data_IF_864037368834
#
_entry.id   IF_864037368834
#
_cell.length_a   1.000
_cell.length_b   1.000
_cell.length_c   1.000
_cell.angle_alpha   90.00
_cell.angle_beta   90.00
_cell.angle_gamma   90.00
#
_symmetry.space_group_name_H-M   'P 1'
#
loop_
_entity.id
_entity.type
_entity.pdbx_description
1 polymer ?
#
# COMPACT_ATOMS: atom_id res chain seq x y z
N UNK A 1 -10.95 24.87 -6.70
CA UNK A 1 -10.68 23.21 -7.18
C UNK A 1 -9.51 23.07 -6.79
N UNK A 2 -10.12 21.57 -6.22
CA UNK A 2 -8.65 21.13 -5.68
C UNK A 2 -8.28 19.60 -6.03
N UNK A 3 -8.85 19.65 -7.43
CA UNK A 3 -8.47 18.00 -8.06
C UNK A 3 -7.56 17.95 -7.97
N UNK A 4 -5.79 18.66 -7.96
CA UNK A 4 -4.47 17.79 -7.88
C UNK A 4 -4.37 18.10 -6.78
N UNK A 5 -4.85 18.30 -5.44
CA UNK A 5 -4.40 18.41 -4.03
C UNK A 5 -4.12 16.68 -3.55
N UNK A 6 -2.92 16.42 -3.27
CA UNK A 6 -2.27 15.15 -2.64
C UNK A 6 -1.72 15.43 -1.39
N UNK A 7 -1.34 14.76 -0.58
CA UNK A 7 -0.09 14.67 0.52
C UNK A 7 -0.56 13.58 0.59
N UNK A 8 1.21 13.08 1.56
CA UNK A 8 1.64 11.73 1.87
C UNK A 8 0.80 11.10 3.01
N UNK A 9 0.24 9.94 2.92
CA UNK A 9 -0.55 9.39 4.47
C UNK A 9 0.58 8.38 5.35
N UNK A 10 0.39 8.28 6.37
CA UNK A 10 0.90 7.37 7.32
C UNK A 10 1.14 6.08 6.68
N UNK A 11 0.25 5.11 6.21
CA UNK A 11 0.25 4.08 5.61
C UNK A 11 1.81 3.15 4.50
N UNK A 12 2.10 2.36 4.66
CA UNK A 12 3.11 1.87 3.59
C UNK A 12 2.66 0.50 3.57
N UNK A 13 2.60 -0.17 2.22
CA UNK A 13 2.31 -1.49 2.37
C UNK A 13 3.63 -1.60 1.95
N UNK A 14 4.59 -2.88 1.98
CA UNK A 14 5.03 -4.01 1.65
C UNK A 14 4.86 -5.11 1.39
N UNK A 15 4.57 -5.49 0.14
CA UNK A 15 4.08 -6.37 -0.58
C UNK A 15 5.29 -7.21 -0.32
N UNK A 16 5.30 -9.07 -0.02
CA UNK A 16 6.48 -9.62 0.20
C UNK A 16 6.12 -10.93 0.22
N UNK A 17 6.47 -11.51 -0.51
CA UNK A 17 6.66 -13.15 -1.38
C UNK A 17 6.74 -14.21 0.09
N UNK A 18 5.59 -14.76 -0.29
CA UNK A 18 5.33 -15.90 0.75
C UNK A 18 6.01 -16.89 0.94
N UNK A 19 6.96 -16.68 0.25
CA UNK A 19 8.49 -18.26 0.41
C UNK A 19 9.13 -16.86 1.49
N UNK A 20 8.93 -15.97 1.64
CA UNK A 20 10.29 -15.13 2.36
C UNK A 20 9.58 -14.39 3.32
N UNK A 21 7.88 -14.31 3.81
CA UNK A 21 7.31 -13.94 4.62
C UNK A 21 7.69 -13.93 6.19
N UNK A 22 7.83 -15.19 6.17
CA UNK A 22 7.96 -15.26 8.26
C UNK A 22 8.98 -14.79 8.13
N UNK A 23 10.48 -15.19 7.80
CA UNK A 23 11.40 -14.31 8.11
C UNK A 23 11.61 -13.01 7.82
N UNK A 24 11.09 -12.20 6.68
CA UNK A 24 10.80 -10.81 6.82
C UNK A 24 9.82 -10.65 8.28
N UNK A 25 8.90 -10.91 8.74
CA UNK A 25 8.02 -10.64 10.07
C UNK A 25 9.12 -11.15 11.29
N UNK A 26 10.36 -11.92 11.30
CA UNK A 26 10.97 -12.32 12.10
C UNK A 26 11.83 -11.13 12.26
N UNK A 27 12.43 -10.10 11.15
CA UNK A 27 13.20 -9.55 10.71
C UNK A 27 12.94 -8.32 11.86
N UNK A 28 11.78 -7.87 11.72
CA UNK A 28 10.94 -6.45 12.35
C UNK A 28 10.89 -6.30 13.46
N UNK A 29 10.50 -8.14 13.72
CA UNK A 29 9.47 -8.28 15.17
C UNK A 29 10.85 -8.69 16.27
N UNK A 30 11.72 -9.75 15.97
CA UNK A 30 12.98 -10.12 16.69
C UNK A 30 14.07 -9.48 16.39
N UNK A 31 14.36 -9.10 15.18
CA UNK A 31 16.14 -8.75 14.98
C UNK A 31 15.97 -7.14 15.12
N UNK A 32 14.71 -6.43 14.77
CA UNK A 32 14.57 -4.54 15.08
C UNK A 32 14.31 -4.31 15.95
N UNK A 33 13.36 -5.33 16.41
CA UNK A 33 12.51 -5.12 17.74
C UNK A 33 11.24 -3.96 17.57
N UNK A 34 10.82 -4.15 17.13
CA UNK A 34 9.95 -2.86 16.77
C UNK A 34 8.05 -3.84 16.68
N UNK A 35 7.34 -2.81 17.19
CA UNK A 35 6.43 -3.24 17.43
C UNK A 35 5.25 -3.57 16.26
N UNK A 36 5.16 -5.24 16.21
CA UNK A 36 4.90 -5.92 15.50
C UNK A 36 3.45 -6.85 15.81
N UNK A 37 2.31 -6.82 14.91
CA UNK A 37 1.56 -7.15 15.72
C UNK A 37 0.64 -7.53 14.37
N UNK A 38 0.07 -8.92 14.67
CA UNK A 38 -0.57 -9.71 13.02
C UNK A 38 -1.97 -9.10 13.45
N UNK A 39 -2.49 -9.22 11.94
CA UNK A 39 -3.67 -8.32 11.79
C UNK A 39 -5.09 -9.34 11.11
N UNK A 40 -6.29 -9.17 11.29
CA UNK A 40 -6.77 -9.91 10.35
C UNK A 40 -6.83 -8.97 9.42
N UNK A 41 -7.03 -10.09 7.98
CA UNK A 41 -7.42 -9.81 6.39
C UNK A 41 -8.82 -9.83 6.08
N UNK A 42 -9.05 -8.61 5.04
CA UNK A 42 -10.28 -8.63 4.37
C UNK A 42 -10.07 -8.94 2.79
N UNK A 43 -9.12 -8.77 2.22
CA UNK A 43 -8.49 -8.69 1.00
C UNK A 43 -8.11 -9.84 0.23
N UNK A 44 -8.78 -10.52 -0.59
CA UNK A 44 -8.62 -12.26 -0.83
C UNK A 44 -7.08 -12.27 -1.93
N UNK A 45 -6.16 -11.04 -1.96
CA UNK A 45 -4.54 -11.02 -2.68
C UNK A 45 -3.57 -11.45 -1.66
N UNK A 46 -4.25 -10.94 -0.45
CA UNK A 46 -3.33 -11.10 0.32
C UNK A 46 -3.65 -12.31 1.58
N UNK A 47 -2.70 -12.66 1.82
CA UNK A 47 -3.19 -14.01 2.55
C UNK A 47 -2.81 -13.79 4.61
N UNK A 48 -2.32 -12.97 4.65
CA UNK A 48 -1.65 -12.73 5.72
C UNK A 48 -1.19 -11.60 6.15
N UNK A 49 -1.44 -10.68 6.98
CA UNK A 49 -0.73 -8.98 7.35
C UNK A 49 0.06 -8.90 8.82
N UNK A 50 0.52 -8.18 8.88
CA UNK A 50 1.15 -7.41 10.14
C UNK A 50 1.68 -6.02 10.14
N UNK A 51 0.98 -5.39 11.01
CA UNK A 51 1.30 -4.10 11.57
C UNK A 51 2.33 -3.55 12.25
N UNK A 52 3.15 -2.99 11.63
CA UNK A 52 4.45 -2.41 12.46
C UNK A 52 4.34 -0.99 12.47
N UNK A 53 4.71 -0.83 13.64
CA UNK A 53 5.08 0.78 14.14
C UNK A 53 6.27 1.41 14.01
N UNK A 54 6.29 2.07 12.85
CA UNK A 54 7.75 2.94 12.35
C UNK A 54 7.65 4.19 12.20
N UNK A 55 8.07 4.47 13.32
CA UNK A 55 7.87 5.96 13.71
C UNK A 55 6.49 6.56 13.64
N UNK A 56 6.64 7.59 13.08
CA UNK A 56 4.82 8.58 12.64
C UNK A 56 3.99 7.34 11.76
N UNK A 57 4.84 5.89 11.05
CA UNK A 57 4.39 5.69 9.89
C UNK A 57 3.74 4.26 10.09
N UNK A 58 3.36 3.73 9.65
CA UNK A 58 2.67 2.72 9.73
C UNK A 58 2.67 1.71 8.65
N UNK A 59 3.95 0.51 8.81
CA UNK A 59 4.00 -0.24 7.87
C UNK A 59 3.59 -1.45 8.12
N UNK A 60 2.45 -2.00 7.14
CA UNK A 60 2.01 -3.11 6.54
C UNK A 60 2.53 -4.32 5.89
N UNK A 61 2.79 -5.25 6.30
CA UNK A 61 3.53 -6.15 6.31
C UNK A 61 2.70 -7.26 5.51
N UNK A 62 2.33 -7.16 3.64
CA UNK A 62 1.22 -8.21 3.38
C UNK A 62 2.02 -9.48 3.22
N UNK A 63 1.76 -10.31 3.12
CA UNK A 63 1.69 -12.10 2.44
C UNK A 63 1.99 -11.99 0.82
N UNK A 64 1.84 -12.16 -0.14
CA UNK A 64 1.21 -11.89 -1.44
C UNK A 64 2.08 -13.37 -2.14
N UNK A 65 1.48 -14.26 -2.57
CA UNK A 65 1.69 -15.34 -3.07
C UNK A 65 2.03 -15.30 -4.69
N UNK A 66 1.84 -14.22 -5.57
CA UNK A 66 2.39 -14.58 -6.90
C UNK A 66 3.40 -13.14 -7.21
N UNK A 67 4.00 -13.04 -5.89
CA UNK A 67 5.77 -12.23 -6.28
C UNK A 67 6.93 -12.73 -6.07
N UNK A 68 7.50 -12.40 -7.04
CA UNK A 68 8.72 -13.09 -6.61
C UNK A 68 9.82 -12.06 -6.21
N UNK A 69 9.44 -10.89 -5.86
CA UNK A 69 10.20 -9.60 -4.95
C UNK A 69 9.91 -8.30 -4.10
N UNK A 70 10.09 -8.32 -3.32
CA UNK A 70 9.10 -7.33 -2.28
C UNK A 70 8.75 -5.95 -3.42
N UNK A 71 7.89 -4.94 -2.96
CA UNK A 71 7.42 -3.84 -3.58
C UNK A 71 6.70 -3.47 -2.60
N UNK A 72 7.13 -1.97 -2.39
CA UNK A 72 6.74 -0.88 -1.16
C UNK A 72 5.79 0.05 -1.93
N UNK A 73 4.33 -0.15 -1.60
CA UNK A 73 3.70 0.73 -1.86
C UNK A 73 3.15 1.97 -0.82
N UNK A 74 2.91 2.96 -1.26
CA UNK A 74 2.86 4.77 -0.09
C UNK A 74 1.33 4.65 -0.25
N UNK A 75 1.14 5.63 0.44
CA UNK A 75 -0.29 5.68 0.62
C UNK A 75 -0.23 7.31 0.19
N UNK A 76 -1.19 7.88 -0.80
CA UNK A 76 -1.70 8.95 -1.24
C UNK A 76 -2.56 9.33 -0.56
N UNK A 77 -3.32 10.70 0.11
CA UNK A 77 -4.27 10.99 0.51
C UNK A 77 -4.65 12.10 -0.40
N UNK A 78 -6.35 12.44 -0.56
CA UNK A 78 -6.59 13.24 -0.76
C UNK A 78 -7.90 13.81 -0.66
N UNK A 79 -8.99 14.63 -0.78
CA UNK A 79 -9.93 15.56 -0.72
C UNK A 79 -10.88 14.40 -1.50
N UNK A 80 -10.61 14.32 -2.38
CA UNK A 80 -11.67 13.48 -3.63
C UNK A 80 -11.22 12.66 -4.52
N UNK A 81 -11.37 11.40 -4.08
CA UNK A 81 -10.87 10.41 -5.01
C UNK A 81 -11.19 10.36 -6.34
N UNK A 82 -12.55 10.73 -6.69
CA UNK A 82 -12.88 10.43 -7.82
C UNK A 82 -12.45 12.06 -8.73
N UNK A 83 -12.25 13.07 -8.38
CA UNK A 83 -11.81 14.31 -8.57
C UNK A 83 -9.91 14.32 -8.94
N UNK A 84 -9.50 13.21 -8.29
CA UNK A 84 -8.21 13.26 -8.10
C UNK A 84 -8.06 12.31 -9.33
N UNK A 85 -8.80 10.99 -9.67
CA UNK A 85 -8.58 10.37 -9.96
C UNK A 85 -8.39 10.91 -11.87
N UNK A 86 -9.66 11.94 -11.91
CA UNK A 86 -10.12 11.89 -13.33
C UNK A 86 -8.84 13.57 -13.29
N UNK A 87 -8.21 14.22 -12.36
CA UNK A 87 -7.71 15.13 -13.14
C UNK A 87 -5.87 13.84 -13.37
N UNK A 88 -5.45 12.89 -12.55
CA UNK A 88 -4.65 11.85 -13.40
C UNK A 88 -4.69 11.75 -14.14
N UNK A 89 -5.82 10.99 -14.84
CA UNK A 89 -5.73 10.89 -15.83
C UNK A 89 -5.87 11.66 -17.34
N UNK A 90 -5.99 13.01 -16.50
CA UNK A 90 -5.81 14.22 -17.86
C UNK A 90 -4.35 14.34 -17.42
N UNK A 91 -3.63 14.09 -16.84
CA UNK A 91 -1.72 14.13 -16.85
C UNK A 91 -1.18 12.88 -17.44
N UNK A 92 -2.27 11.87 -17.53
CA UNK A 92 -1.45 10.47 -18.05
C UNK A 92 -1.23 9.60 -17.10
N UNK A 93 -1.67 9.12 -16.22
CA UNK A 93 -1.98 8.47 -15.15
C UNK A 93 -3.24 7.66 -14.89
N UNK A 94 -3.30 6.37 -15.32
CA UNK A 94 -4.17 5.57 -15.03
C UNK A 94 -4.32 5.12 -13.96
N UNK A 95 -5.56 4.70 -13.24
CA UNK A 95 -5.85 3.65 -12.33
C UNK A 95 -5.52 2.28 -12.47
N UNK A 96 -4.70 1.31 -11.66
CA UNK A 96 -3.83 -0.10 -12.02
C UNK A 96 -4.47 -0.79 -11.23
N UNK A 97 -5.86 -0.80 -11.44
CA UNK A 97 -6.64 -1.48 -10.02
C UNK A 97 -6.77 -2.98 -10.30
N UNK A 98 -6.32 -3.32 -11.14
CA UNK A 98 -5.80 -5.04 -11.38
C UNK A 98 -4.95 -5.49 -10.70
N UNK A 99 -4.20 -5.04 -9.70
CA UNK A 99 -3.14 -5.19 -9.39
C UNK A 99 -3.18 -5.81 -7.95
N UNK A 100 -4.13 -5.59 -7.14
CA UNK A 100 -5.30 -6.25 -5.98
C UNK A 100 -6.62 -5.96 -6.05
N UNK A 101 -7.41 -6.39 -5.32
CA UNK A 101 -8.60 -6.16 -4.98
C UNK A 101 -8.39 -4.63 -4.25
N UNK A 102 -9.65 -4.09 -4.81
CA UNK A 102 -9.70 -2.25 -4.46
C UNK A 102 -10.89 -2.37 -2.98
N UNK A 103 -10.52 -1.79 -2.23
CA UNK A 103 -11.43 -1.46 -1.51
C UNK A 103 -12.43 -0.25 -2.22
N UNK A 104 -13.64 0.11 -1.82
CA UNK A 104 -14.40 0.66 -1.88
C UNK A 104 -13.69 1.96 -1.78
N UNK A 105 -13.91 3.36 -2.68
CA UNK A 105 -13.05 4.66 -2.37
C UNK A 105 -11.75 4.60 -2.56
N UNK A 106 -11.23 3.83 -3.08
CA UNK A 106 -9.40 3.63 -3.11
C UNK A 106 -9.24 3.37 -4.34
N UNK A 107 -8.09 3.45 -5.47
CA UNK A 107 -7.76 3.55 -6.20
C UNK A 107 -6.15 2.70 -6.53
N UNK A 108 -5.54 2.24 -6.95
CA UNK A 108 -3.85 1.82 -6.90
C UNK A 108 -3.72 2.73 -8.17
N UNK A 109 -2.34 3.38 -8.15
CA UNK A 109 -1.86 4.35 -9.01
C UNK A 109 -0.43 4.32 -9.32
N UNK A 110 0.18 4.44 -10.29
CA UNK A 110 1.78 4.30 -10.23
C UNK A 110 2.27 5.63 -10.82
N UNK A 111 3.62 5.60 -10.30
CA UNK A 111 3.99 6.99 -10.80
C UNK A 111 4.98 6.14 -12.23
N UNK A 112 5.68 6.70 -13.14
CA UNK A 112 6.37 6.63 -13.94
C UNK A 112 7.68 5.64 -14.08
N UNK A 113 8.23 5.60 -12.92
CA UNK A 113 8.99 4.25 -12.33
C UNK A 113 8.79 3.15 -12.19
N UNK A 114 7.26 3.01 -11.86
CA UNK A 114 6.30 2.09 -11.07
C UNK A 114 6.39 2.10 -9.98
N UNK A 115 6.28 2.73 -9.21
CA UNK A 115 6.39 2.84 -7.56
C UNK A 115 4.45 2.93 -7.28
N UNK A 116 4.09 2.11 -7.26
CA UNK A 116 2.54 1.96 -6.75
C UNK A 116 2.16 3.10 -5.56
N UNK A 117 1.13 3.77 -5.89
CA UNK A 117 0.92 4.29 -4.61
C UNK A 117 -0.96 3.83 -4.10
N UNK A 118 -1.27 4.07 -3.07
CA UNK A 118 -2.53 3.60 -2.82
C UNK A 118 -3.64 5.15 -2.35
N UNK A 119 -4.13 5.32 -3.67
CA UNK A 119 -4.91 6.56 -3.20
C UNK A 119 -6.58 6.61 -3.10
N UNK A 120 -6.18 7.21 -1.49
CA UNK A 120 -7.46 7.43 -0.64
C UNK A 120 -8.18 8.25 -0.49
N UNK A 121 -9.14 8.87 0.32
CA UNK A 121 -9.72 9.89 1.13
C UNK A 121 -8.96 9.72 2.40
N UNK A 122 -8.83 11.13 2.64
CA UNK A 122 -8.08 12.23 3.57
C UNK A 122 -8.96 11.39 5.26
#
# INVERSE_FOLDING_TARGET
MTNGKFEGGVNIAIKIPKSNYEATVSFYRDTLKLDVEERPISNPTVSRTHKVKFGSNIVWLDCVDNYTHSETWLELKTPDVDAATAYLRDNGINTCDELEEIPKDMHWIMDPAGTVFILNND
#
